data_IF_647979450638
#
_entry.id   IF_647979450638
#
_cell.length_a   1.000
_cell.length_b   1.000
_cell.length_c   1.000
_cell.angle_alpha   90.00
_cell.angle_beta   90.00
_cell.angle_gamma   90.00
#
_symmetry.space_group_name_H-M   'P 1'
#
loop_
_entity.id
_entity.type
_entity.pdbx_description
1 polymer ?
#
# COMPACT_ATOMS: atom_id res chain seq x y z
N UNK A 1 -4.48 41.25 -0.86
CA UNK A 1 -4.30 39.51 0.05
C UNK A 1 -3.12 40.33 0.94
N UNK A 2 -3.04 40.21 2.50
CA UNK A 2 -1.96 40.31 3.10
C UNK A 2 -1.10 39.20 3.20
N UNK A 3 0.14 39.32 3.47
CA UNK A 3 1.17 38.17 3.36
C UNK A 3 1.16 37.15 4.79
N UNK A 4 0.14 37.32 5.23
CA UNK A 4 -0.29 36.51 6.37
C UNK A 4 -1.57 35.31 5.31
N UNK A 5 -2.32 36.43 4.98
CA UNK A 5 -3.20 35.52 3.88
C UNK A 5 -2.59 34.28 2.96
N UNK A 6 -1.47 35.08 2.22
CA UNK A 6 -0.94 34.41 1.37
C UNK A 6 -0.50 32.62 1.66
N UNK A 7 0.69 32.79 3.04
CA UNK A 7 1.06 31.96 3.86
C UNK A 7 0.43 30.95 4.21
N UNK A 8 -0.69 31.69 5.28
CA UNK A 8 -2.29 30.54 5.51
C UNK A 8 -2.34 29.53 3.77
N UNK A 9 -2.76 30.27 2.60
CA UNK A 9 -3.09 29.52 1.46
C UNK A 9 -2.00 28.75 1.20
N UNK A 10 -0.98 28.66 0.88
CA UNK A 10 0.48 28.00 0.92
C UNK A 10 0.38 26.63 1.79
N UNK A 11 0.45 27.14 3.41
CA UNK A 11 0.17 25.66 4.37
C UNK A 11 -0.46 25.06 4.31
N UNK A 12 -1.87 25.56 3.85
CA UNK A 12 -3.37 24.58 3.60
C UNK A 12 -3.09 23.92 2.11
N UNK A 13 -2.20 24.53 1.14
CA UNK A 13 -2.46 23.70 0.19
C UNK A 13 -1.19 22.82 0.29
N UNK A 14 -0.19 22.36 1.13
CA UNK A 14 0.78 21.69 1.10
C UNK A 14 -0.07 20.62 1.81
N UNK A 15 -0.81 20.48 2.94
CA UNK A 15 -1.32 19.99 4.17
C UNK A 15 -2.14 18.61 3.00
N UNK A 16 -3.14 19.78 2.43
CA UNK A 16 -3.98 19.09 1.55
C UNK A 16 -2.98 17.58 0.68
N UNK A 17 -2.26 18.41 0.05
CA UNK A 17 -1.14 17.64 -0.98
C UNK A 17 -0.63 15.92 -0.31
N UNK A 18 -0.04 16.67 1.10
CA UNK A 18 0.85 15.16 1.74
C UNK A 18 -0.32 14.57 2.46
N UNK A 19 -1.96 15.15 2.39
CA UNK A 19 -2.88 14.11 2.67
C UNK A 19 -3.40 12.90 1.75
N UNK A 20 -3.38 13.74 0.28
CA UNK A 20 -3.92 13.28 -0.66
C UNK A 20 -3.01 12.13 -1.24
N UNK A 21 -1.77 12.16 -1.12
CA UNK A 21 -0.42 11.95 -1.54
C UNK A 21 -0.48 10.45 -0.46
N UNK A 22 -0.72 10.21 1.00
CA UNK A 22 -0.38 9.32 1.91
C UNK A 22 -1.85 8.67 1.35
N UNK A 23 -2.70 8.79 0.69
CA UNK A 23 -4.02 8.36 0.69
C UNK A 23 -3.70 7.30 -0.73
N UNK A 24 -3.15 7.46 -1.66
CA UNK A 24 -2.75 7.46 -3.10
C UNK A 24 -1.72 6.29 -2.90
N UNK A 25 -0.87 6.34 -1.81
CA UNK A 25 0.12 5.16 -2.10
C UNK A 25 -0.63 3.90 -1.64
N UNK A 26 -1.04 2.60 -2.73
CA UNK A 26 -1.41 1.75 -2.85
C UNK A 26 -0.37 0.52 -2.52
N UNK A 27 -1.15 -0.74 -1.92
CA UNK A 27 -0.11 -1.30 -0.74
C UNK A 27 0.46 -1.75 -1.50
N UNK A 28 0.03 -2.18 -2.80
CA UNK A 28 1.14 -2.67 -3.63
C UNK A 28 2.26 -1.72 -4.06
N UNK A 29 2.25 -0.97 -3.99
CA UNK A 29 3.64 -0.23 -3.99
C UNK A 29 4.23 -0.25 -2.59
N UNK A 30 4.36 -0.06 -1.74
CA UNK A 30 4.65 -0.06 -0.48
C UNK A 30 5.73 -1.31 -0.34
N UNK A 31 4.94 -2.51 -0.94
CA UNK A 31 6.17 -3.69 -1.11
C UNK A 31 7.01 -3.58 -2.02
N UNK A 32 7.76 -4.11 -1.86
CA UNK A 32 9.32 -4.60 -2.17
C UNK A 32 8.83 -5.75 -3.39
N UNK A 33 10.06 -5.26 -4.32
CA UNK A 33 10.08 -6.18 -5.60
C UNK A 33 9.97 -7.66 -4.84
N UNK A 34 10.68 -8.10 -4.03
CA UNK A 34 11.04 -9.78 -3.52
C UNK A 34 9.52 -9.97 -2.95
N UNK A 35 8.84 -8.79 -2.64
CA UNK A 35 7.49 -9.01 -1.70
C UNK A 35 6.12 -9.60 -2.60
N UNK A 36 6.73 -8.47 -3.74
CA UNK A 36 5.15 -8.39 -4.81
C UNK A 36 5.32 -9.53 -5.44
N UNK A 37 6.78 -10.30 -5.87
CA UNK A 37 7.18 -11.81 -6.61
C UNK A 37 6.74 -12.96 -5.51
N UNK A 38 6.81 -12.95 -4.46
CA UNK A 38 5.73 -13.83 -3.99
C UNK A 38 4.79 -13.98 -3.92
N UNK A 39 4.22 -12.74 -3.88
CA UNK A 39 2.92 -13.06 -3.91
C UNK A 39 2.18 -13.30 -5.55
N UNK A 40 2.93 -12.98 -6.28
CA UNK A 40 2.57 -13.15 -8.00
C UNK A 40 2.57 -14.69 -7.49
N UNK A 41 3.70 -15.00 -7.36
CA UNK A 41 4.43 -16.56 -7.43
C UNK A 41 3.29 -17.46 -6.43
N UNK A 42 2.33 -16.49 -5.46
CA UNK A 42 1.32 -17.28 -4.70
C UNK A 42 -0.06 -17.25 -5.69
N UNK A 43 -0.38 -16.49 -6.28
CA UNK A 43 -1.41 -16.46 -6.88
C UNK A 43 -1.52 -17.61 -8.21
N UNK A 44 -0.21 -17.38 -8.91
CA UNK A 44 0.18 -18.17 -10.14
C UNK A 44 -0.07 -20.05 -9.40
N UNK A 45 0.47 -20.42 -8.62
CA UNK A 45 0.52 -21.44 -7.22
C UNK A 45 -1.17 -21.52 -7.44
N UNK A 46 -1.75 -20.90 -6.64
CA UNK A 46 -3.74 -20.89 -6.70
C UNK A 46 -4.31 -21.07 -7.85
N UNK A 47 -3.86 -20.61 -8.74
CA UNK A 47 -4.62 -20.83 -10.56
C UNK A 47 -4.44 -21.80 -10.32
N UNK A 48 -2.98 -22.52 -10.33
CA UNK A 48 -2.88 -24.08 -10.84
C UNK A 48 -3.52 -24.79 -10.00
N UNK A 49 -4.26 -24.37 -8.72
CA UNK A 49 -5.29 -25.55 -7.52
C UNK A 49 -3.95 -25.93 -6.51
N UNK A 50 -3.11 -25.72 -6.70
CA UNK A 50 -2.33 -25.48 -5.73
C UNK A 50 -2.79 -24.84 -4.31
N UNK A 51 -4.03 -25.44 -3.48
CA UNK A 51 -4.72 -24.52 -2.20
C UNK A 51 -4.37 -25.32 -1.19
N UNK A 52 -3.97 -24.71 0.22
CA UNK A 52 -3.67 -25.54 1.21
C UNK A 52 -5.43 -24.71 2.19
N UNK A 53 -5.68 -25.51 3.13
CA UNK A 53 -6.52 -25.34 3.87
C UNK A 53 -5.44 -24.05 5.12
N UNK A 54 -6.76 -22.82 5.51
CA UNK A 54 -6.39 -21.86 5.98
C UNK A 54 -5.71 -21.84 7.33
N UNK A 55 -6.41 -23.71 7.98
CA UNK A 55 -5.97 -23.98 8.87
C UNK A 55 -4.52 -24.58 9.43
N UNK A 56 -4.25 -25.34 7.60
CA UNK A 56 -3.11 -25.75 7.75
C UNK A 56 -1.76 -25.11 7.49
N UNK A 57 -2.42 -23.85 6.64
CA UNK A 57 -1.36 -22.29 6.53
C UNK A 57 -0.81 -22.44 7.73
N UNK A 58 -1.90 -21.75 8.86
CA UNK A 58 -1.35 -21.40 9.97
C UNK A 58 -0.53 -21.90 10.81
N UNK A 59 -0.41 -23.16 10.99
CA UNK A 59 0.58 -24.26 11.19
C UNK A 59 1.69 -24.11 10.86
N UNK A 60 1.89 -23.47 9.64
CA UNK A 60 3.37 -23.20 8.55
C UNK A 60 3.72 -21.86 9.39
N UNK A 61 3.15 -21.43 10.09
CA UNK A 61 3.93 -19.88 10.05
C UNK A 61 3.80 -19.03 11.62
N UNK A 62 3.15 -20.18 12.22
CA UNK A 62 2.78 -20.23 13.83
C UNK A 62 4.17 -21.13 14.74
#
# INVERSE_FOLDING_TARGET
>A
MTDRQKKLLLELKSKKEDCIQKEAVDFWDELSLSQQKKIEKGIEELNKGKRIEFNELLKKIS
#
